data_IF_157117355091
#
_entry.id   IF_157117355091
#
_cell.length_a   1.000
_cell.length_b   1.000
_cell.length_c   1.000
_cell.angle_alpha   90.00
_cell.angle_beta   90.00
_cell.angle_gamma   90.00
#
_symmetry.space_group_name_H-M   'P 1'
#
loop_
_entity.id
_entity.type
_entity.pdbx_description
1 polymer ?
#
# COMPACT_ATOMS: atom_id res chain seq x y z
N UNK A 1 11.35 -10.24 12.78
CA UNK A 1 10.07 -9.96 13.22
C UNK A 1 9.29 -8.91 12.89
N UNK A 2 8.72 -8.98 11.64
CA UNK A 2 8.06 -8.02 10.95
C UNK A 2 7.14 -7.18 11.50
N UNK A 3 6.86 -6.02 12.31
CA UNK A 3 5.97 -5.64 13.42
C UNK A 3 4.42 -5.37 11.79
N UNK A 4 3.31 -6.00 12.28
CA UNK A 4 1.86 -5.86 11.47
C UNK A 4 2.05 -4.79 10.92
N UNK A 5 1.25 -4.51 9.67
CA UNK A 5 1.57 -2.85 8.99
C UNK A 5 -0.21 -2.42 9.15
N UNK A 6 -0.16 -1.67 10.68
CA UNK A 6 -1.14 -0.82 10.68
C UNK A 6 -1.24 0.43 10.36
N UNK A 7 -2.15 0.41 9.41
CA UNK A 7 -2.58 1.54 8.71
C UNK A 7 -3.41 2.72 9.25
N UNK A 8 -3.35 3.56 8.31
CA UNK A 8 -3.30 5.27 9.44
C UNK A 8 -4.80 5.48 8.93
N UNK A 9 -5.77 5.10 8.89
CA UNK A 9 -7.28 5.53 8.26
C UNK A 9 -7.89 6.80 9.07
N UNK A 10 -7.83 7.54 8.20
CA UNK A 10 -8.53 9.00 9.13
C UNK A 10 -9.71 8.93 9.95
N UNK A 11 -10.56 7.68 9.16
CA UNK A 11 -12.34 7.56 9.86
C UNK A 11 -11.76 6.06 10.80
N UNK A 12 -12.80 6.08 11.92
CA UNK A 12 -12.79 4.80 12.93
C UNK A 12 -13.80 3.79 12.12
N UNK A 13 -13.17 2.80 12.55
CA UNK A 13 -14.12 1.49 11.65
C UNK A 13 -14.04 0.13 12.81
N UNK A 14 -14.40 -1.13 12.86
CA UNK A 14 -14.88 -1.87 13.78
C UNK A 14 -13.36 -2.56 14.03
N UNK A 15 -12.87 -2.51 15.08
CA UNK A 15 -11.55 -3.52 15.40
C UNK A 15 -11.73 -5.36 14.67
N UNK A 16 -12.74 -5.86 14.58
CA UNK A 16 -12.71 -6.65 14.02
C UNK A 16 -12.65 -6.85 12.26
N UNK A 17 -13.11 -5.35 11.69
CA UNK A 17 -12.63 -5.54 10.29
C UNK A 17 -11.19 -5.18 9.82
N UNK A 18 -10.18 -4.20 11.10
CA UNK A 18 -8.94 -3.89 11.03
C UNK A 18 -7.72 -5.35 11.15
N UNK A 19 -8.49 -6.41 11.95
CA UNK A 19 -7.46 -7.74 12.73
C UNK A 19 -8.22 -8.82 11.73
N UNK A 20 -9.46 -8.77 11.26
CA UNK A 20 -9.35 -9.53 9.50
C UNK A 20 -8.30 -9.10 8.34
N UNK A 21 -8.42 -7.85 7.87
CA UNK A 21 -7.27 -6.94 7.00
C UNK A 21 -6.37 -7.35 7.09
N UNK A 22 -5.70 -6.82 7.94
CA UNK A 22 -4.42 -7.59 8.51
C UNK A 22 -3.79 -8.66 8.82
N UNK A 23 -4.56 -9.63 9.50
CA UNK A 23 -4.88 -11.09 8.96
C UNK A 23 -4.70 -11.19 7.16
N UNK A 24 -5.55 -10.87 6.38
CA UNK A 24 -5.36 -11.23 4.86
C UNK A 24 -4.26 -10.79 4.51
N UNK A 25 -3.60 -9.28 4.72
CA UNK A 25 -2.59 -9.05 4.45
C UNK A 25 -1.26 -10.22 4.73
N UNK A 26 -1.40 -10.75 6.15
CA UNK A 26 -0.01 -11.77 6.50
C UNK A 26 -0.23 -13.01 5.85
N UNK A 27 -1.27 -13.37 5.25
CA UNK A 27 -1.57 -14.54 4.59
C UNK A 27 -1.02 -14.68 3.08
N UNK A 28 -1.36 -13.05 2.40
CA UNK A 28 -0.73 -12.36 1.42
C UNK A 28 0.73 -12.95 1.20
N UNK A 29 1.20 -12.02 2.64
CA UNK A 29 2.76 -12.00 2.08
C UNK A 29 3.50 -13.51 2.69
N UNK A 30 2.59 -14.59 3.43
CA UNK A 30 3.15 -16.16 3.49
C UNK A 30 3.04 -16.53 2.54
N UNK A 31 2.34 -16.48 1.16
CA UNK A 31 1.98 -16.56 0.03
C UNK A 31 3.07 -16.27 -1.02
N UNK A 32 3.75 -14.92 -0.28
CA UNK A 32 5.21 -14.87 -1.49
C UNK A 32 4.82 -13.23 -1.46
N UNK A 33 3.42 -12.60 -1.39
CA UNK A 33 3.62 -11.42 -1.74
C UNK A 33 4.31 -10.43 -1.37
N UNK A 34 4.92 -9.33 -1.87
CA UNK A 34 5.57 -8.35 -1.15
C UNK A 34 4.40 -6.91 -0.59
N UNK A 35 4.56 -6.56 0.60
CA UNK A 35 4.04 -5.64 1.05
C UNK A 35 4.54 -4.68 1.65
N UNK A 36 4.26 -3.37 1.07
CA UNK A 36 5.29 -2.17 1.66
C UNK A 36 4.46 -1.11 1.75
N UNK A 37 4.96 -0.43 2.83
CA UNK A 37 4.22 0.95 3.17
C UNK A 37 5.17 2.18 2.55
N UNK A 38 4.48 3.23 2.49
CA UNK A 38 4.81 4.17 1.73
C UNK A 38 5.78 5.29 2.92
N UNK A 39 6.63 5.89 2.76
CA UNK A 39 7.43 6.54 3.94
C UNK A 39 6.81 8.29 3.27
N UNK A 40 7.96 9.10 4.13
CA UNK A 40 7.69 10.43 3.28
C UNK A 40 8.23 10.34 1.73
N UNK A 41 7.66 11.42 0.66
CA UNK A 41 7.80 11.20 -0.33
C UNK A 41 8.85 11.73 -0.91
N UNK A 42 9.76 11.45 -1.79
CA UNK A 42 10.90 12.27 -2.02
C UNK A 42 10.66 12.08 -3.47
N UNK A 43 11.12 13.42 -4.21
CA UNK A 43 11.44 13.72 -5.87
C UNK A 43 12.81 13.47 -6.17
N UNK A 44 12.94 12.42 -7.03
CA UNK A 44 14.56 12.41 -7.53
C UNK A 44 14.44 13.19 -8.86
N UNK A 45 15.50 13.76 -9.05
CA UNK A 45 15.70 13.99 -11.08
C UNK A 45 17.19 13.88 -11.09
N UNK A 46 17.48 13.50 -12.46
CA UNK A 46 18.73 13.08 -12.55
C UNK A 46 18.77 13.16 -14.07
N UNK A 47 18.40 14.41 -14.80
CA UNK A 47 19.04 14.65 -15.98
C UNK A 47 20.41 14.73 -16.81
N UNK A 48 20.02 13.51 -17.95
CA UNK A 48 21.28 13.22 -18.57
C UNK A 48 22.57 12.53 -17.57
N UNK A 49 21.89 12.29 -16.00
CA UNK A 49 23.14 11.61 -15.24
C UNK A 49 23.97 12.33 -14.97
N UNK A 50 24.18 13.74 -15.21
CA UNK A 50 25.04 14.69 -14.81
C UNK A 50 24.71 14.98 -12.99
N UNK A 51 23.65 15.20 -12.55
CA UNK A 51 23.57 15.59 -10.67
C UNK A 51 22.19 15.29 -10.44
N UNK A 52 22.51 14.43 -9.47
CA UNK A 52 21.17 13.91 -8.70
C UNK A 52 20.77 15.13 -8.04
N UNK A 53 19.19 15.70 -7.79
CA UNK A 53 18.47 16.68 -7.73
C UNK A 53 17.05 15.58 -6.98
N UNK A 54 17.28 16.47 -5.60
CA UNK A 54 16.08 15.84 -4.40
C UNK A 54 15.27 17.20 -4.02
N UNK A 55 14.35 16.75 -4.15
CA UNK A 55 12.82 17.45 -3.14
C UNK A 55 12.43 16.63 -2.35
N UNK A 56 11.98 17.11 -0.90
CA UNK A 56 11.72 16.01 0.29
C UNK A 56 9.52 16.56 0.29
N UNK A 57 9.33 15.98 -1.11
CA UNK A 57 8.25 16.37 -1.36
C UNK A 57 7.17 15.54 -2.21
N UNK A 58 5.84 15.21 -2.29
CA UNK A 58 5.25 14.78 -3.16
C UNK A 58 5.11 15.13 -4.78
N UNK A 59 5.16 14.37 -5.36
CA UNK A 59 4.61 15.04 -7.06
C UNK A 59 3.30 15.08 -7.32
N UNK A 60 2.69 14.40 -7.58
CA UNK A 60 1.33 14.35 -7.26
C UNK A 60 0.67 14.37 -6.01
N UNK A 61 -0.39 15.61 -5.61
CA UNK A 61 -1.33 15.63 -4.31
C UNK A 61 -3.20 15.45 -4.84
N UNK A 62 -3.04 14.45 -3.73
CA UNK A 62 -4.52 13.50 -3.78
C UNK A 62 -5.20 13.66 -2.72
N UNK A 63 -6.13 13.83 -2.52
CA UNK A 63 -7.34 13.75 -0.84
C UNK A 63 -6.70 12.07 0.21
N UNK A 64 -6.38 11.40 -1.46
CA UNK A 64 -5.97 9.70 -0.59
C UNK A 64 -4.88 9.88 -1.17
N UNK A 65 -3.56 9.97 -0.04
CA UNK A 65 -2.43 9.64 -0.71
C UNK A 65 -1.89 8.77 -1.30
N UNK A 66 -0.84 8.00 -1.54
CA UNK A 66 -0.26 6.35 -1.53
C UNK A 66 -0.04 6.23 -0.31
N UNK A 67 -0.20 5.01 0.82
CA UNK A 67 -0.33 4.81 1.94
C UNK A 67 0.70 3.42 2.11
N UNK A 68 0.86 2.65 0.60
CA UNK A 68 1.77 1.92 0.50
C UNK A 68 1.36 1.16 -1.00
N UNK A 69 2.05 -0.05 -0.64
CA UNK A 69 2.12 -1.28 -2.09
C UNK A 69 1.82 -2.44 -2.32
N UNK A 70 1.49 -3.16 -2.87
CA UNK A 70 1.29 -4.55 -2.55
C UNK A 70 1.76 -5.32 -4.08
N UNK A 71 2.92 -6.05 -4.03
CA UNK A 71 3.57 -7.07 -5.10
C UNK A 71 2.62 -8.27 -5.04
N UNK A 72 2.35 -8.61 -5.75
CA UNK A 72 1.56 -10.26 -5.55
C UNK A 72 1.58 -10.97 -7.01
N UNK A 73 1.62 -12.28 -6.60
CA UNK A 73 1.01 -12.99 -7.80
C UNK A 73 -0.35 -13.19 -8.18
N UNK A 74 -1.24 -13.45 -9.18
CA UNK A 74 -2.23 -13.81 -9.28
C UNK A 74 -2.39 -13.76 -11.17
N UNK A 75 -3.43 -15.43 -11.37
CA UNK A 75 -4.19 -16.00 -12.30
C UNK A 75 -4.09 -14.86 -13.70
N UNK A 76 -4.60 -13.89 -13.50
CA UNK A 76 -5.18 -12.74 -14.23
C UNK A 76 -5.86 -11.94 -12.91
N UNK A 77 -6.25 -10.37 -13.69
CA UNK A 77 -6.65 -9.22 -13.13
C UNK A 77 -8.15 -10.00 -12.17
N UNK A 78 -9.01 -10.35 -12.68
CA UNK A 78 -9.98 -10.60 -11.71
C UNK A 78 -9.38 -11.06 -10.29
N UNK A 79 -8.86 -12.57 -10.34
CA UNK A 79 -8.22 -12.73 -9.24
C UNK A 79 -7.04 -12.09 -8.39
N UNK A 80 -6.56 -11.05 -9.59
CA UNK A 80 -5.68 -10.01 -8.16
C UNK A 80 -6.88 -8.71 -7.41
N UNK A 81 -7.56 -8.64 -8.21
CA UNK A 81 -8.77 -7.49 -7.57
C UNK A 81 -9.59 -8.98 -6.27
N UNK A 82 -9.74 -9.59 -6.85
CA UNK A 82 -10.42 -10.72 -5.43
C UNK A 82 -9.13 -10.89 -4.45
N UNK A 83 -7.92 -10.99 -4.52
CA UNK A 83 -6.97 -10.73 -3.55
C UNK A 83 -6.86 -9.36 -2.57
N UNK A 84 -7.36 -8.69 -3.44
CA UNK A 84 -7.00 -6.98 -2.82
C UNK A 84 -7.92 -7.12 -2.17
N UNK A 85 -9.38 -7.05 -2.57
CA UNK A 85 -10.49 -7.12 -2.07
C UNK A 85 -10.56 -7.26 -0.32
N UNK A 86 -9.97 -7.73 0.61
CA UNK A 86 -10.03 -7.63 1.54
C UNK A 86 -8.79 -7.17 2.00
N UNK A 87 -7.79 -6.23 1.66
CA UNK A 87 -6.99 -5.53 2.49
C UNK A 87 -7.43 -4.81 3.00
N UNK A 88 -6.26 -3.76 3.84
CA UNK A 88 -7.00 -2.58 4.94
C UNK A 88 -7.38 -1.89 4.08
N UNK A 89 -6.60 -1.59 2.88
CA UNK A 89 -7.10 0.23 2.03
C UNK A 89 -8.25 -0.40 1.41
N UNK A 90 -8.45 -1.17 0.48
CA UNK A 90 -9.68 -1.76 0.64
C UNK A 90 -11.05 -1.95 1.43
N UNK A 91 -10.93 -2.09 2.55
CA UNK A 91 -11.80 -2.47 3.38
C UNK A 91 -12.33 -1.22 4.22
N UNK A 92 -11.30 -0.31 4.68
CA UNK A 92 -11.01 0.73 5.85
C UNK A 92 -11.13 2.57 5.36
N UNK A 93 -12.07 2.95 4.44
CA UNK A 93 -12.13 3.80 3.54
C UNK A 93 -11.16 4.13 2.68
N UNK A 94 -9.88 3.43 2.71
CA UNK A 94 -8.98 3.27 1.40
C UNK A 94 -9.51 3.48 0.46
N UNK A 95 -8.71 3.27 -0.72
CA UNK A 95 -8.69 2.74 -2.39
C UNK A 95 -7.59 1.42 -2.38
N UNK A 96 -7.55 0.37 -3.14
CA UNK A 96 -6.72 -0.34 -3.98
C UNK A 96 -6.65 -0.10 -5.54
N UNK A 97 -5.91 0.27 -6.15
CA UNK A 97 -6.16 0.42 -7.69
C UNK A 97 -5.02 -0.68 -7.54
N UNK A 98 -5.40 -1.69 -8.73
CA UNK A 98 -5.18 -2.87 -8.75
C UNK A 98 -4.53 -2.74 -10.46
#
# INVERSE_FOLDING_TARGET
MLQPLRGGSRRAYSRKVDDHAHAHDEQLAKRGSRIGRAGKPVQVRNPEGRVVQREDNALMKAELPVAGFMILEAEDLDHAIALAADTPCAVAYGVVEV
#
